data_IF_834735150830
#
_entry.id   IF_834735150830
#
_cell.length_a   1.000
_cell.length_b   1.000
_cell.length_c   1.000
_cell.angle_alpha   90.00
_cell.angle_beta   90.00
_cell.angle_gamma   90.00
#
_symmetry.space_group_name_H-M   'P 1'
#
loop_
_entity.id
_entity.type
_entity.pdbx_description
1 polymer ?
#
# COMPACT_ATOMS: atom_id res chain seq x y z
N UNK A 1 11.54 -21.96 11.28
CA UNK A 1 10.36 -22.35 10.36
C UNK A 1 9.59 -23.30 11.57
N UNK A 2 8.19 -23.26 11.72
CA UNK A 2 7.62 -24.62 12.04
C UNK A 2 7.19 -24.58 11.18
N UNK A 3 7.04 -25.91 10.98
CA UNK A 3 6.76 -26.88 9.97
C UNK A 3 5.39 -27.46 10.11
N UNK A 4 3.77 -27.65 9.54
CA UNK A 4 2.41 -27.82 10.27
C UNK A 4 2.48 -29.24 9.33
N UNK A 5 2.39 -30.47 10.23
CA UNK A 5 2.23 -31.52 9.75
C UNK A 5 3.77 -31.94 8.98
N UNK A 6 4.98 -31.51 8.76
CA UNK A 6 6.02 -31.99 8.50
C UNK A 6 5.85 -31.85 6.79
N UNK A 7 4.90 -31.38 5.63
CA UNK A 7 4.72 -31.00 4.46
C UNK A 7 4.62 -29.73 4.33
N UNK A 8 3.87 -28.46 5.58
CA UNK A 8 3.27 -27.40 4.69
C UNK A 8 4.24 -26.29 5.61
N UNK A 9 4.32 -25.12 5.08
CA UNK A 9 5.07 -23.82 6.24
C UNK A 9 4.36 -23.35 6.64
N UNK A 10 3.97 -23.34 7.93
CA UNK A 10 3.13 -22.39 8.43
C UNK A 10 2.89 -20.93 8.15
N UNK A 11 4.05 -20.75 7.30
CA UNK A 11 4.27 -19.01 6.81
C UNK A 11 2.96 -19.23 5.81
N UNK A 12 2.58 -20.23 4.84
CA UNK A 12 2.22 -20.29 3.87
C UNK A 12 1.04 -20.25 4.11
N UNK A 13 0.67 -21.07 5.20
CA UNK A 13 -0.68 -21.46 5.44
C UNK A 13 -1.50 -20.56 5.65
N UNK A 14 -1.09 -19.45 7.18
CA UNK A 14 -1.34 -18.30 7.50
C UNK A 14 -1.60 -17.83 6.20
N UNK A 15 -0.53 -17.11 5.27
CA UNK A 15 -1.07 -16.20 3.67
C UNK A 15 -2.36 -17.06 3.24
N UNK A 16 -2.61 -18.22 2.86
CA UNK A 16 -3.24 -18.73 2.34
C UNK A 16 -4.86 -18.41 3.62
N UNK A 17 -4.80 -18.74 4.63
CA UNK A 17 -6.13 -18.34 5.57
C UNK A 17 -6.72 -17.11 5.35
N UNK A 18 -5.39 -16.20 5.02
CA UNK A 18 -5.81 -14.78 5.06
C UNK A 18 -6.57 -14.53 4.01
N UNK A 19 -6.00 -14.97 2.98
CA UNK A 19 -6.31 -14.52 1.57
C UNK A 19 -7.92 -15.55 1.51
N UNK A 20 -8.27 -16.70 1.71
CA UNK A 20 -8.83 -17.32 1.75
C UNK A 20 -10.49 -16.63 2.66
N UNK A 21 -9.97 -16.03 3.76
CA UNK A 21 -10.85 -15.18 4.70
C UNK A 21 -11.25 -13.62 4.13
N UNK A 22 -10.41 -13.28 2.84
CA UNK A 22 -10.65 -12.01 2.33
C UNK A 22 -11.92 -12.68 1.22
N UNK A 23 -11.67 -13.57 0.54
CA UNK A 23 -12.31 -14.26 -0.53
C UNK A 23 -13.84 -14.43 0.38
N UNK A 24 -13.91 -15.18 1.12
CA UNK A 24 -15.17 -15.21 2.03
C UNK A 24 -15.77 -14.12 2.68
N UNK A 25 -15.30 -13.25 3.13
CA UNK A 25 -15.64 -11.79 3.77
C UNK A 25 -16.10 -10.79 2.02
N UNK A 26 -15.46 -11.07 0.87
CA UNK A 26 -16.17 -10.92 0.02
C UNK A 26 -17.67 -11.40 -0.46
N UNK A 27 -17.55 -12.16 -0.59
CA UNK A 27 -18.73 -13.45 -1.02
C UNK A 27 -19.89 -13.21 -0.32
N UNK A 28 -19.64 -13.13 1.37
CA UNK A 28 -21.15 -12.95 2.18
C UNK A 28 -21.06 -11.66 1.96
N UNK A 29 -20.40 -10.04 1.99
CA UNK A 29 -20.91 -9.16 1.87
C UNK A 29 -21.83 -9.10 0.42
N UNK A 30 -20.96 -9.47 -0.73
CA UNK A 30 -22.08 -9.82 -1.75
C UNK A 30 -23.23 -10.09 -1.45
N UNK A 31 -23.08 -11.36 -0.82
CA UNK A 31 -24.56 -11.89 -0.68
C UNK A 31 -25.51 -11.12 0.67
N UNK A 32 -25.17 -10.82 1.28
CA UNK A 32 -25.65 -9.81 2.07
C UNK A 32 -26.47 -8.32 1.14
N UNK A 33 -25.68 -7.62 0.48
CA UNK A 33 -25.73 -6.61 -0.02
C UNK A 33 -26.82 -7.20 -1.45
N UNK A 34 -26.68 -8.35 -1.91
CA UNK A 34 -27.96 -8.67 -2.84
C UNK A 34 -29.44 -9.11 -2.07
N UNK A 35 -29.28 -9.51 -0.82
CA UNK A 35 -30.33 -9.73 0.05
C UNK A 35 -31.17 -8.77 0.26
N UNK A 36 -30.65 -7.69 0.97
CA UNK A 36 -31.05 -6.55 0.52
C UNK A 36 -31.53 -5.37 -0.11
N UNK A 37 -31.28 -5.68 -1.31
CA UNK A 37 -31.35 -4.73 -2.16
C UNK A 37 -32.98 -5.12 -2.43
N UNK A 38 -33.63 -4.06 -2.59
CA UNK A 38 -35.20 -3.67 -2.66
C UNK A 38 -35.54 -3.42 -4.01
N UNK A 39 -35.00 -3.19 -5.24
CA UNK A 39 -35.01 -2.92 -6.30
C UNK A 39 -35.17 -4.01 -7.31
N UNK A 40 -36.21 -4.30 -7.45
CA UNK A 40 -36.75 -5.54 -8.53
C UNK A 40 -37.52 -4.61 -9.64
N UNK A 41 -37.08 -2.83 -9.97
CA UNK A 41 -37.08 -2.38 -11.26
C UNK A 41 -36.25 -2.94 -12.44
N UNK A 42 -36.57 -4.10 -12.85
CA UNK A 42 -36.46 -4.66 -14.22
C UNK A 42 -36.49 -3.73 -15.44
N UNK A 43 -36.21 -2.66 -15.37
CA UNK A 43 -36.53 -1.74 -16.90
C UNK A 43 -35.95 -2.98 -17.47
N UNK A 44 -37.03 -2.78 -18.68
CA UNK A 44 -37.51 -3.61 -19.54
C UNK A 44 -35.60 -3.51 -21.11
N UNK A 45 -34.65 -4.23 -21.02
CA UNK A 45 -33.64 -3.57 -21.81
C UNK A 45 -33.83 -3.85 -22.97
N UNK A 46 -34.54 -2.56 -23.22
CA UNK A 46 -34.14 -2.26 -24.67
C UNK A 46 -33.17 -2.20 -25.22
N UNK A 47 -32.20 -3.11 -26.01
CA UNK A 47 -30.90 -3.53 -26.70
C UNK A 47 -30.68 -2.62 -27.79
N UNK A 48 -31.10 -1.54 -27.63
CA UNK A 48 -30.51 -0.54 -28.64
C UNK A 48 -29.05 -0.65 -28.34
N UNK A 49 -28.84 -1.16 -29.41
CA UNK A 49 -26.83 -1.25 -29.14
C UNK A 49 -26.36 0.01 -29.53
N UNK A 50 -26.37 1.16 -28.84
CA UNK A 50 -25.56 2.48 -28.98
C UNK A 50 -24.67 1.98 -30.18
N UNK A 51 -24.35 3.04 -31.52
CA UNK A 51 -23.36 2.96 -32.20
C UNK A 51 -22.13 2.81 -31.57
N UNK A 52 -21.29 1.46 -31.87
CA UNK A 52 -20.13 1.47 -31.54
C UNK A 52 -19.03 2.41 -32.28
N UNK A 53 -18.78 3.58 -31.65
CA UNK A 53 -17.73 4.12 -32.57
C UNK A 53 -16.40 4.02 -31.86
N UNK A 54 -15.05 3.43 -33.08
CA UNK A 54 -14.45 3.40 -32.47
C UNK A 54 -13.79 4.54 -32.45
N UNK A 55 -12.66 4.75 -31.17
CA UNK A 55 -12.19 6.19 -30.73
C UNK A 55 -11.02 6.37 -31.38
N UNK A 56 -10.61 7.44 -32.25
CA UNK A 56 -9.60 7.81 -33.24
C UNK A 56 -8.47 7.60 -32.38
N UNK A 57 -7.03 7.02 -32.74
CA UNK A 57 -5.93 6.49 -32.14
C UNK A 57 -5.53 7.53 -31.30
N UNK A 58 -5.47 8.50 -32.66
CA UNK A 58 -4.72 10.36 -31.86
C UNK A 58 -5.67 10.68 -30.47
N UNK A 59 -6.83 10.66 -30.32
CA UNK A 59 -7.78 11.02 -29.40
C UNK A 59 -7.48 10.71 -28.37
N UNK A 60 -7.31 9.17 -28.40
CA UNK A 60 -6.85 8.38 -27.36
C UNK A 60 -5.33 8.88 -26.75
N UNK A 61 -4.53 9.03 -27.78
CA UNK A 61 -3.25 8.97 -26.90
C UNK A 61 -2.74 10.54 -26.70
N UNK A 62 -3.61 11.74 -27.18
CA UNK A 62 -4.05 12.77 -26.36
C UNK A 62 -4.45 12.54 -25.24
N UNK A 63 -5.68 12.10 -25.18
CA UNK A 63 -6.21 11.77 -23.87
C UNK A 63 -5.17 10.95 -22.46
N UNK A 64 -4.55 10.04 -22.79
CA UNK A 64 -3.77 9.35 -22.41
C UNK A 64 -2.46 10.38 -21.81
N UNK A 65 -1.66 11.16 -23.07
CA UNK A 65 -0.69 11.78 -23.00
C UNK A 65 -0.97 13.14 -21.36
N UNK A 66 -2.51 13.72 -21.73
CA UNK A 66 -2.85 14.52 -20.88
C UNK A 66 -2.98 14.11 -19.37
N UNK A 67 -3.89 13.24 -19.08
CA UNK A 67 -4.22 12.49 -18.09
C UNK A 67 -2.95 11.99 -17.46
N UNK A 68 -1.77 11.59 -17.96
CA UNK A 68 -0.46 11.41 -17.58
C UNK A 68 0.59 12.22 -17.03
N UNK A 69 -0.01 13.69 -17.61
CA UNK A 69 0.84 14.84 -17.26
C UNK A 69 0.20 15.51 -16.20
N UNK A 70 -1.39 15.37 -16.20
CA UNK A 70 -1.79 15.45 -15.17
C UNK A 70 -1.08 14.76 -13.22
N UNK A 71 -0.99 13.43 -13.88
CA UNK A 71 -0.82 12.49 -13.03
C UNK A 71 0.59 12.76 -12.47
N UNK A 72 1.16 12.97 -13.29
CA UNK A 72 2.56 13.57 -12.73
C UNK A 72 3.08 14.84 -11.89
N UNK A 73 2.30 15.70 -12.71
CA UNK A 73 2.11 17.02 -12.08
C UNK A 73 1.67 17.29 -10.24
N UNK A 74 1.05 15.99 -10.13
CA UNK A 74 0.11 16.37 -9.13
C UNK A 74 0.82 15.41 -7.97
N UNK A 75 1.42 14.35 -8.50
CA UNK A 75 1.78 13.30 -7.70
C UNK A 75 3.05 13.26 -7.56
N UNK A 76 4.12 13.96 -8.34
CA UNK A 76 5.45 13.80 -8.24
C UNK A 76 5.59 14.91 -7.17
N UNK A 77 4.98 16.15 -7.36
CA UNK A 77 5.22 16.85 -5.73
C UNK A 77 5.49 16.50 -4.43
N UNK A 78 4.16 15.48 -4.55
CA UNK A 78 4.07 14.94 -3.39
C UNK A 78 5.37 13.94 -3.58
N UNK A 79 5.58 13.06 -3.82
CA UNK A 79 6.82 12.17 -4.07
C UNK A 79 8.09 12.65 -3.06
N UNK A 80 8.29 13.88 -3.86
CA UNK A 80 9.51 14.52 -3.69
C UNK A 80 9.54 15.53 -2.14
N UNK A 81 8.07 15.94 -2.05
CA UNK A 81 8.57 16.71 -0.34
C UNK A 81 8.27 15.39 0.56
N UNK A 82 7.57 14.27 0.21
CA UNK A 82 7.88 13.04 1.02
C UNK A 82 9.12 12.37 1.31
N UNK A 83 9.88 12.07 -0.22
CA UNK A 83 11.39 11.80 -0.10
C UNK A 83 12.69 12.82 0.95
N UNK A 84 12.46 14.24 0.71
CA UNK A 84 12.81 14.87 1.29
C UNK A 84 12.57 14.71 2.67
N UNK A 85 11.65 15.08 2.88
CA UNK A 85 11.27 14.82 4.38
C UNK A 85 11.75 13.34 5.18
N UNK A 86 11.47 12.45 4.57
CA UNK A 86 12.12 10.82 4.97
C UNK A 86 13.18 10.72 4.77
N UNK A 87 14.20 11.59 4.15
CA UNK A 87 15.61 11.52 4.30
C UNK A 87 16.01 12.67 5.28
N UNK A 88 15.36 13.95 5.61
CA UNK A 88 15.86 14.24 6.70
C UNK A 88 15.32 13.49 8.13
N UNK A 89 14.38 12.92 8.34
CA UNK A 89 13.75 12.45 9.36
C UNK A 89 14.72 11.02 9.86
N UNK A 90 15.20 10.41 8.81
CA UNK A 90 16.29 9.32 8.77
C UNK A 90 17.77 10.01 9.07
N UNK A 91 18.37 11.05 8.58
CA UNK A 91 19.66 10.91 8.48
C UNK A 91 20.25 12.08 10.08
N UNK A 92 18.83 12.95 10.44
CA UNK A 92 18.90 14.03 11.76
C UNK A 92 18.40 13.28 13.16
N UNK A 93 18.98 13.24 13.81
CA UNK A 93 19.89 13.77 14.63
C UNK A 93 21.05 12.39 13.98
N UNK A 94 22.10 12.61 13.60
CA UNK A 94 23.45 11.83 13.23
C UNK A 94 24.01 11.41 14.46
N UNK A 95 24.50 10.23 14.04
CA UNK A 95 25.00 9.23 15.39
C UNK A 95 25.92 9.91 15.87
N UNK A 96 26.21 9.84 17.95
CA UNK A 96 27.34 10.45 18.34
C UNK A 96 28.48 9.77 17.83
N UNK A 97 29.85 10.03 18.24
CA UNK A 97 31.03 9.34 17.41
C UNK A 97 31.33 8.37 18.03
N UNK A 98 31.07 7.77 19.62
CA UNK A 98 30.78 6.80 20.23
C UNK A 98 29.49 6.22 20.67
N UNK A 99 28.97 5.99 19.50
CA UNK A 99 27.52 5.53 19.03
C UNK A 99 27.50 3.76 19.05
N UNK A 100 27.38 3.01 19.94
CA UNK A 100 27.28 1.32 19.89
C UNK A 100 26.36 0.86 19.03
N UNK A 101 25.19 1.77 18.46
CA UNK A 101 24.26 1.32 17.82
C UNK A 101 24.01 1.62 16.50
N UNK A 102 23.38 0.77 15.42
CA UNK A 102 23.09 1.58 14.03
C UNK A 102 22.66 3.52 14.10
N UNK A 103 23.09 3.92 13.47
CA UNK A 103 23.20 5.51 12.75
C UNK A 103 21.38 5.65 13.05
N UNK A 104 20.74 4.42 12.17
CA UNK A 104 19.23 5.17 12.19
C UNK A 104 18.62 5.02 13.48
N UNK A 105 18.52 4.08 14.36
CA UNK A 105 18.47 4.74 15.78
C UNK A 105 18.26 5.95 16.29
N UNK A 106 19.39 6.59 15.95
CA UNK A 106 19.56 7.85 16.71
C UNK A 106 18.83 8.70 15.91
N UNK A 107 18.23 8.89 14.73
CA UNK A 107 17.43 9.69 13.84
C UNK A 107 15.78 9.97 14.47
N UNK A 108 14.93 10.70 14.17
CA UNK A 108 13.81 11.21 14.28
C UNK A 108 13.07 9.94 14.09
N UNK A 109 13.70 9.62 12.88
CA UNK A 109 12.73 8.32 12.44
C UNK A 109 13.00 7.62 13.19
N UNK A 110 14.06 6.90 13.77
CA UNK A 110 14.53 5.65 14.66
C UNK A 110 13.03 6.11 15.61
N UNK A 111 13.52 7.02 16.38
CA UNK A 111 12.99 7.39 18.04
C UNK A 111 11.04 7.29 17.20
N UNK A 112 10.97 7.64 16.38
CA UNK A 112 9.28 7.80 15.86
C UNK A 112 8.88 6.27 15.73
N UNK A 113 9.60 5.67 15.17
CA UNK A 113 9.41 4.05 15.03
C UNK A 113 9.41 3.02 16.37
N UNK A 114 10.03 3.16 17.02
CA UNK A 114 10.19 3.07 18.90
C UNK A 114 8.94 2.60 19.02
N UNK A 115 8.72 4.58 19.41
CA UNK A 115 7.45 4.80 19.54
C UNK A 115 5.95 3.91 18.79
N UNK A 116 6.44 3.87 17.89
CA UNK A 116 4.69 4.02 17.15
C UNK A 116 4.99 1.82 17.26
N UNK A 117 6.25 1.06 17.65
CA UNK A 117 6.49 -0.08 17.55
C UNK A 117 5.96 -0.89 19.26
N UNK A 118 5.45 -0.16 20.11
CA UNK A 118 4.61 -0.52 21.25
C UNK A 118 3.40 -0.66 20.13
N UNK A 119 2.97 0.16 20.01
CA UNK A 119 1.28 -0.21 19.37
C UNK A 119 1.10 -1.48 18.67
N UNK A 120 2.37 -1.92 17.74
CA UNK A 120 2.42 -2.84 16.42
C UNK A 120 2.96 -3.97 16.87
N UNK A 121 3.63 -3.82 17.93
CA UNK A 121 4.21 -5.31 18.57
C UNK A 121 3.51 -6.19 18.66
N UNK A 122 1.86 -6.29 19.15
CA UNK A 122 1.37 -7.35 19.19
C UNK A 122 0.84 -7.56 17.63
N UNK A 123 1.08 -7.21 16.52
CA UNK A 123 1.46 -7.58 15.10
C UNK A 123 2.73 -8.10 14.66
N UNK A 124 3.94 -8.22 15.52
CA UNK A 124 4.67 -9.13 15.27
C UNK A 124 5.43 -7.64 14.02
N UNK A 125 5.09 -6.56 14.30
CA UNK A 125 6.14 -5.17 12.82
C UNK A 125 7.16 -4.96 13.89
N UNK A 126 7.73 -5.05 13.13
CA UNK A 126 9.70 -4.26 14.08
C UNK A 126 9.41 -2.66 13.65
N UNK A 127 10.03 -1.98 14.05
CA UNK A 127 9.80 -0.87 14.09
C UNK A 127 10.32 0.10 12.36
N UNK A 128 11.52 -0.84 11.90
CA UNK A 128 11.76 -0.47 10.52
C UNK A 128 10.35 -0.42 10.02
N UNK A 129 9.74 -1.34 9.87
CA UNK A 129 8.54 -1.79 8.98
C UNK A 129 7.64 -0.40 9.42
N UNK A 130 7.41 -0.58 10.75
CA UNK A 130 6.40 0.74 10.93
C UNK A 130 6.73 2.33 10.15
N UNK A 131 7.90 2.37 10.13
CA UNK A 131 8.33 4.05 9.44
C UNK A 131 8.21 3.92 7.49
N UNK A 132 8.54 2.23 7.32
CA UNK A 132 8.21 2.44 5.76
C UNK A 132 6.83 2.17 5.18
N UNK A 133 6.03 1.82 6.25
CA UNK A 133 4.87 2.26 6.07
C UNK A 133 4.20 3.37 5.38
N UNK A 134 4.51 4.54 6.35
CA UNK A 134 3.95 5.42 6.35
C UNK A 134 3.82 6.46 5.15
N UNK A 135 5.22 6.18 4.36
CA UNK A 135 5.44 6.71 2.55
C UNK A 135 4.13 5.80 2.16
N UNK A 136 4.79 4.29 2.31
CA UNK A 136 3.81 3.63 1.32
C UNK A 136 2.57 3.35 1.01
N UNK A 137 1.90 3.93 2.81
CA UNK A 137 0.36 4.72 2.92
C UNK A 137 0.13 5.87 1.29
N UNK A 138 1.03 6.75 1.57
CA UNK A 138 0.76 7.88 1.15
C UNK A 138 0.64 7.86 -0.54
N UNK A 139 2.04 6.60 -0.69
CA UNK A 139 2.04 6.42 -2.17
C UNK A 139 2.32 4.56 -2.48
N UNK A 140 1.99 3.71 -2.87
CA UNK A 140 2.01 2.65 -2.92
C UNK A 140 3.46 2.46 -3.58
N UNK A 141 3.63 3.15 -4.46
CA UNK A 141 5.07 3.04 -5.32
C UNK A 141 6.06 3.71 -4.68
N UNK A 142 5.84 4.55 -3.31
CA UNK A 142 7.05 4.42 -2.86
C UNK A 142 7.35 3.27 -1.54
N UNK A 143 6.58 2.25 -0.99
CA UNK A 143 6.83 1.78 0.11
C UNK A 143 8.22 0.99 -0.57
N UNK A 144 8.57 0.35 -1.97
CA UNK A 144 9.69 -0.48 -1.56
C UNK A 144 10.81 0.51 -2.06
N UNK A 145 10.73 1.60 -2.48
CA UNK A 145 12.21 2.45 -1.93
C UNK A 145 12.15 3.18 -0.32
N UNK A 146 11.20 3.43 -0.09
CA UNK A 146 11.26 3.20 1.72
C UNK A 146 11.87 1.94 2.72
N UNK A 147 11.36 1.08 2.29
CA UNK A 147 11.85 -0.25 2.67
C UNK A 147 13.28 -0.57 2.06
N UNK A 148 13.71 -0.15 1.30
CA UNK A 148 15.60 -0.26 0.99
C UNK A 148 16.07 0.89 1.26
N UNK A 149 15.81 2.16 1.84
CA UNK A 149 16.16 3.04 2.65
C UNK A 149 16.55 2.56 4.11
N UNK A 150 15.39 2.24 4.47
CA UNK A 150 15.07 1.60 6.24
C UNK A 150 16.13 1.02 6.31
N UNK A 151 16.03 0.01 5.46
CA UNK A 151 17.51 -1.23 5.75
C UNK A 151 18.72 -1.71 4.71
N UNK A 152 19.00 -0.09 4.33
CA UNK A 152 20.84 -0.37 3.78
C UNK A 152 21.12 0.59 5.10
#
# INVERSE_FOLDING_TARGET
QKTVWGVFNQQGLVLFGLYAAGILSALAMSWIMKKWRRDKSEHPLMLELPSYRLPHVRDLAVGLYERGMIFLKRVGGIILALTILLWVLLSFPAAPADATMPAIDYSYAGQIGHAMAVFFAPLGFNWQICIALIPGLAAREVAVSSLATVYA
#
